data_IF_651465711692
#
_entry.id   IF_651465711692
#
_cell.length_a   1.000
_cell.length_b   1.000
_cell.length_c   1.000
_cell.angle_alpha   90.00
_cell.angle_beta   90.00
_cell.angle_gamma   90.00
#
_symmetry.space_group_name_H-M   'P 1'
#
loop_
_entity.id
_entity.type
_entity.pdbx_description
1 polymer ?
#
# COMPACT_ATOMS: atom_id res chain seq x y z
N UNK A 1 12.67 6.92 16.87
CA UNK A 1 11.56 6.05 17.27
C UNK A 1 11.48 4.91 16.45
N UNK A 2 11.25 3.62 17.54
CA UNK A 2 11.68 2.78 16.46
C UNK A 2 10.26 2.03 16.50
N UNK A 3 9.79 1.42 14.80
CA UNK A 3 8.27 0.77 14.29
C UNK A 3 8.11 -0.32 15.01
N UNK A 4 7.22 -0.46 16.27
CA UNK A 4 7.02 -1.68 17.25
C UNK A 4 5.86 -2.34 16.37
N UNK A 5 5.25 -3.50 15.58
CA UNK A 5 3.83 -3.84 15.17
C UNK A 5 2.93 -4.16 16.06
N UNK A 6 3.62 -4.40 17.26
CA UNK A 6 2.94 -5.22 18.54
C UNK A 6 2.58 -4.48 19.53
N UNK A 7 3.21 -3.10 19.49
CA UNK A 7 2.29 -2.05 20.37
C UNK A 7 2.15 -0.61 19.44
N UNK A 8 2.29 -0.42 18.28
CA UNK A 8 1.90 0.48 17.61
C UNK A 8 0.25 0.92 17.30
N UNK A 9 -0.08 2.34 17.93
CA UNK A 9 -0.77 2.88 18.51
C UNK A 9 -1.82 2.87 16.22
N UNK A 10 -0.68 3.00 15.69
CA UNK A 10 -1.34 3.46 14.73
C UNK A 10 -2.07 2.37 13.33
N UNK A 11 -1.80 1.09 13.64
CA UNK A 11 -2.20 -0.52 13.43
C UNK A 11 -3.77 -0.67 14.44
N UNK A 12 -4.63 -0.82 13.66
CA UNK A 12 -6.20 -1.35 13.65
C UNK A 12 -6.07 -2.77 14.63
N UNK A 13 -5.43 -3.41 13.92
CA UNK A 13 -4.60 -4.91 14.76
C UNK A 13 -3.66 -4.94 14.71
N UNK A 14 -3.27 -4.93 16.17
CA UNK A 14 -1.03 -5.29 16.56
C UNK A 14 -0.55 -6.51 16.09
N UNK A 15 0.38 -6.60 15.49
CA UNK A 15 0.80 -8.51 15.46
C UNK A 15 2.47 -7.70 15.44
N UNK A 16 3.02 -9.89 15.69
CA UNK A 16 4.19 -9.82 15.80
C UNK A 16 4.19 -10.80 14.57
N UNK A 17 5.86 -11.69 14.47
CA UNK A 17 6.01 -12.65 13.68
C UNK A 17 4.89 -13.79 13.82
N UNK A 18 4.15 -14.30 14.80
CA UNK A 18 3.41 -15.52 15.23
C UNK A 18 2.02 -15.06 14.18
N UNK A 19 1.79 -13.77 14.55
CA UNK A 19 0.33 -13.46 14.19
C UNK A 19 0.06 -12.57 12.37
N UNK A 20 0.90 -12.40 11.95
CA UNK A 20 1.43 -11.84 10.95
C UNK A 20 0.80 -12.25 9.75
N UNK A 21 0.36 -13.37 9.95
CA UNK A 21 -0.50 -14.25 8.62
C UNK A 21 -1.88 -14.12 8.94
N UNK A 22 -2.28 -13.49 10.50
CA UNK A 22 -4.10 -13.52 10.46
C UNK A 22 -3.90 -11.63 10.47
N UNK A 23 -3.29 -11.23 10.88
CA UNK A 23 -3.51 -9.71 11.15
C UNK A 23 -2.92 -8.58 9.78
N UNK A 24 -1.83 -9.38 8.80
CA UNK A 24 -2.12 -8.42 7.47
C UNK A 24 -3.18 -8.35 6.97
N UNK A 25 -4.25 -9.64 6.45
CA UNK A 25 -5.60 -9.43 5.62
C UNK A 25 -6.63 -8.33 5.95
N UNK A 26 -6.97 -8.36 7.74
CA UNK A 26 -7.80 -7.55 8.39
C UNK A 26 -7.00 -5.62 8.13
N UNK A 27 -5.96 -5.76 8.17
CA UNK A 27 -5.22 -4.54 7.75
C UNK A 27 -5.44 -4.20 6.44
N UNK A 28 -5.15 -5.05 5.48
CA UNK A 28 -5.49 -4.79 3.88
C UNK A 28 -6.82 -4.38 3.68
N UNK A 29 -7.45 -5.00 4.29
CA UNK A 29 -9.70 -4.94 3.97
C UNK A 29 -9.72 -3.62 4.87
N UNK A 30 -9.28 -3.29 5.51
CA UNK A 30 -9.18 -1.59 6.18
C UNK A 30 -8.78 -0.62 5.62
N UNK A 31 -7.64 -0.97 5.01
CA UNK A 31 -6.69 0.10 3.82
C UNK A 31 -7.89 0.10 2.58
N UNK A 32 -8.17 -0.95 1.99
CA UNK A 32 -8.93 -1.00 0.93
C UNK A 32 -10.29 -0.55 1.22
N UNK A 33 -10.96 -0.44 2.35
CA UNK A 33 -12.19 0.24 2.29
C UNK A 33 -11.74 1.89 2.96
N UNK A 34 -10.59 2.01 3.31
CA UNK A 34 -10.85 3.89 3.95
C UNK A 34 -10.29 4.43 2.70
N UNK A 35 -9.75 3.65 1.26
CA UNK A 35 -9.67 4.38 0.00
C UNK A 35 -10.43 4.62 -1.01
N UNK A 36 -11.13 3.49 -0.63
CA UNK A 36 -12.63 3.37 -1.70
C UNK A 36 -12.32 2.15 -2.72
N UNK A 37 -11.21 1.62 -2.51
CA UNK A 37 -11.18 0.47 -2.98
C UNK A 37 -12.19 -1.21 -3.08
N UNK A 38 -12.09 -2.04 -3.92
CA UNK A 38 -13.11 -3.26 -3.91
C UNK A 38 -12.54 -3.93 -2.51
N UNK A 39 -13.58 -4.50 -1.37
CA UNK A 39 -12.65 -5.09 0.25
C UNK A 39 -12.51 -6.36 -1.05
N UNK A 40 -11.37 -6.75 -0.90
CA UNK A 40 -11.36 -8.54 -1.12
C UNK A 40 -8.94 -8.54 -1.05
N UNK A 41 -9.17 -9.48 0.20
CA UNK A 41 -7.76 -10.16 1.01
C UNK A 41 -7.56 -10.77 -0.07
N UNK A 42 -7.67 -11.59 -1.53
CA UNK A 42 -6.93 -12.17 -2.04
C UNK A 42 -6.16 -10.95 -3.12
N UNK A 43 -6.93 -10.13 -3.33
CA UNK A 43 -6.69 -9.09 -4.65
C UNK A 43 -5.34 -8.44 -4.36
N UNK A 44 -4.23 -9.15 -5.14
CA UNK A 44 -2.74 -8.29 -4.52
C UNK A 44 -2.49 -6.80 -4.48
N UNK A 45 -2.17 -6.21 -3.56
CA UNK A 45 -2.16 -4.45 -3.52
C UNK A 45 -0.73 -4.21 -3.32
N UNK A 46 -0.84 -3.18 -3.90
CA UNK A 46 0.68 -2.52 -4.07
C UNK A 46 0.63 -0.93 -3.14
N UNK A 47 1.79 -1.09 -2.31
CA UNK A 47 1.76 0.15 -1.74
C UNK A 47 2.70 1.09 -2.58
N UNK A 48 3.00 2.60 -2.80
CA UNK A 48 3.94 3.30 -2.77
C UNK A 48 3.42 4.43 -2.09
N UNK A 49 4.80 4.58 -1.11
CA UNK A 49 4.46 6.07 -0.52
C UNK A 49 6.39 6.39 -0.53
N UNK A 50 5.81 8.08 -1.12
CA UNK A 50 7.01 8.77 -1.73
C UNK A 50 6.76 10.54 -2.46
N UNK A 51 7.66 10.53 -3.05
CA UNK A 51 7.58 11.92 -3.20
C UNK A 51 7.82 11.89 -5.02
N UNK A 52 6.50 12.35 -5.45
CA UNK A 52 6.58 12.16 -7.27
C UNK A 52 7.04 12.85 -8.11
N UNK A 53 8.63 12.68 -8.18
CA UNK A 53 9.53 13.08 -9.10
C UNK A 53 10.61 12.57 -9.74
N UNK A 54 10.78 12.97 -10.60
CA UNK A 54 11.85 12.16 -12.14
C UNK A 54 13.05 11.84 -10.62
N UNK A 55 13.73 12.41 -10.26
CA UNK A 55 15.01 12.14 -9.02
C UNK A 55 14.55 10.94 -8.30
N UNK A 56 12.65 10.24 -8.32
CA UNK A 56 13.27 9.12 -6.92
C UNK A 56 11.82 7.93 -7.42
N UNK A 57 12.31 7.51 -9.29
CA UNK A 57 11.56 6.45 -9.74
C UNK A 57 10.02 6.83 -10.04
N UNK A 58 9.81 7.79 -10.12
CA UNK A 58 8.14 8.07 -10.38
C UNK A 58 7.64 7.67 -11.99
N UNK A 59 8.41 8.15 -12.91
CA UNK A 59 9.17 7.37 -13.99
C UNK A 59 8.97 5.67 -14.08
N UNK A 60 9.81 5.26 -13.61
CA UNK A 60 9.38 3.67 -13.03
C UNK A 60 8.30 3.41 -12.72
N UNK A 61 8.11 3.94 -11.60
CA UNK A 61 6.49 3.41 -11.48
C UNK A 61 5.19 3.47 -12.65
N UNK A 62 5.14 4.92 -12.75
CA UNK A 62 4.50 4.52 -14.23
C UNK A 62 4.25 3.84 -15.41
N UNK A 63 5.71 3.57 -15.56
CA UNK A 63 5.51 2.09 -16.86
C UNK A 63 5.32 0.86 -16.14
N UNK A 64 5.68 0.54 -14.75
CA UNK A 64 5.04 -0.39 -13.98
C UNK A 64 3.25 0.03 -13.79
N UNK A 65 3.01 0.15 -13.58
CA UNK A 65 1.39 0.67 -14.01
C UNK A 65 0.66 -0.13 -15.07
N UNK A 66 1.09 0.73 -16.13
CA UNK A 66 0.91 0.33 -17.57
C UNK A 66 1.17 -1.21 -18.10
N UNK A 67 1.47 -2.24 -17.18
CA UNK A 67 1.82 -3.17 -16.97
C UNK A 67 0.96 -4.34 -15.75
N UNK A 68 0.86 -3.51 -15.07
CA UNK A 68 -0.35 -3.99 -14.05
C UNK A 68 -1.85 -3.69 -14.42
N UNK A 69 -1.98 -3.21 -15.03
CA UNK A 69 -3.34 -2.54 -15.54
C UNK A 69 -4.06 -4.05 -16.49
N UNK A 70 -3.72 -4.62 -16.74
CA UNK A 70 -3.74 -6.50 -17.47
C UNK A 70 -4.33 -7.38 -16.18
N UNK A 71 -4.11 -6.76 -15.53
CA UNK A 71 -3.89 -8.20 -13.77
C UNK A 71 -5.15 -7.34 -12.53
N UNK A 72 -5.44 -8.49 -12.28
CA UNK A 72 -6.80 -8.37 -11.09
C UNK A 72 -5.28 -7.91 -9.76
N UNK A 73 -4.89 -6.73 -9.75
CA UNK A 73 -4.28 -6.32 -8.98
C UNK A 73 -4.93 -4.36 -8.52
N UNK A 74 -4.73 -4.34 -6.84
CA UNK A 74 -4.48 -3.03 -6.59
C UNK A 74 -3.38 -2.27 -6.50
N UNK A 75 -3.41 -0.98 -6.77
CA UNK A 75 -1.97 0.17 -6.08
C UNK A 75 -2.67 0.90 -5.19
N UNK A 76 -2.44 1.46 -4.10
CA UNK A 76 -1.92 2.84 -3.57
C UNK A 76 -1.29 3.53 -3.62
N UNK A 77 -1.16 4.74 -4.00
CA UNK A 77 0.17 5.51 -4.14
C UNK A 77 -0.50 6.81 -3.61
N UNK A 78 0.54 6.73 -2.68
CA UNK A 78 0.99 8.20 -1.54
C UNK A 78 1.94 9.04 -1.69
N UNK A 79 1.63 10.05 -2.17
CA UNK A 79 2.71 11.09 -2.21
C UNK A 79 2.25 12.43 -3.06
N UNK A 80 3.28 13.39 -2.75
CA UNK A 80 3.05 14.59 -3.29
C UNK A 80 4.35 15.01 -4.46
N UNK A 81 3.91 15.69 -5.75
CA UNK A 81 5.11 16.00 -6.26
C UNK A 81 4.41 17.16 -7.36
N UNK A 82 5.38 16.96 -7.90
CA UNK A 82 4.96 18.58 -9.22
C UNK A 82 3.77 17.54 -10.72
N UNK A 83 3.08 19.08 -10.47
CA UNK A 83 1.74 19.08 -11.38
C UNK A 83 1.66 18.30 -12.91
N UNK A 84 3.37 17.93 -13.33
CA UNK A 84 3.05 17.18 -14.48
C UNK A 84 3.39 15.73 -14.58
N UNK A 85 2.86 15.38 -13.44
CA UNK A 85 2.96 13.36 -12.91
C UNK A 85 1.46 13.19 -12.21
#
# INVERSE_FOLDING_TARGET
QEWNLATDKYLGVKYDITTVMQAKPLLKEALQAAVGLPVDRDIPLIGFIGRLEEQKGSDILYAAISKFISMNVQIVILGTGRKKF
#
